data_IF_618776161216
#
_entry.id   IF_618776161216
#
_cell.length_a   1.000
_cell.length_b   1.000
_cell.length_c   1.000
_cell.angle_alpha   90.00
_cell.angle_beta   90.00
_cell.angle_gamma   90.00
#
_symmetry.space_group_name_H-M   'P 1'
#
loop_
_entity.id
_entity.type
_entity.pdbx_description
1 polymer ?
#
# COMPACT_ATOMS: atom_id res chain seq x y z
N UNK A 1 4.29 -20.66 37.85
CA UNK A 1 4.10 -19.35 37.03
C UNK A 1 5.64 -19.48 36.12
N UNK A 2 4.91 -20.27 34.69
CA UNK A 2 6.05 -20.53 33.69
C UNK A 2 6.29 -19.66 32.99
N UNK A 3 7.39 -19.47 32.56
CA UNK A 3 8.05 -18.02 31.73
C UNK A 3 7.98 -18.30 30.74
N UNK A 4 6.76 -19.41 30.01
CA UNK A 4 7.12 -19.51 28.47
C UNK A 4 5.82 -19.23 27.78
N UNK A 5 5.10 -18.12 28.30
CA UNK A 5 3.21 -17.40 28.08
C UNK A 5 3.40 -16.55 27.37
N UNK A 6 4.54 -15.55 27.15
CA UNK A 6 5.20 -14.44 26.49
C UNK A 6 5.69 -14.72 25.22
N UNK A 7 5.24 -15.57 24.29
CA UNK A 7 5.43 -15.32 22.40
C UNK A 7 4.31 -14.27 22.08
N UNK A 8 4.35 -12.88 22.34
CA UNK A 8 3.47 -12.27 21.94
C UNK A 8 3.68 -12.31 20.22
N UNK A 9 2.61 -12.77 19.60
CA UNK A 9 2.39 -12.79 18.08
C UNK A 9 2.59 -11.73 17.74
N UNK A 10 3.42 -11.03 17.32
CA UNK A 10 3.30 -9.65 16.65
C UNK A 10 2.62 -9.91 14.77
N UNK A 11 1.15 -9.51 14.83
CA UNK A 11 0.49 -9.59 14.31
C UNK A 11 1.13 -8.45 13.05
N UNK A 12 1.99 -8.84 12.05
CA UNK A 12 2.43 -7.85 11.12
C UNK A 12 1.16 -7.39 10.27
N UNK A 13 0.32 -6.76 11.04
CA UNK A 13 -1.18 -5.63 10.88
C UNK A 13 0.20 -4.37 9.95
N UNK A 14 0.70 -4.96 8.63
CA UNK A 14 0.74 -3.59 8.05
C UNK A 14 -0.27 -2.54 7.57
N UNK A 15 0.15 -1.25 8.53
CA UNK A 15 -1.17 -0.35 8.17
C UNK A 15 -1.18 0.29 7.04
N UNK A 16 -1.60 0.06 5.81
CA UNK A 16 -2.17 0.20 4.47
C UNK A 16 -2.78 1.50 4.44
N UNK A 17 -1.73 2.11 4.02
CA UNK A 17 -2.26 4.16 3.78
C UNK A 17 -3.72 3.82 2.77
N UNK A 18 -4.72 4.76 3.56
CA UNK A 18 -5.62 5.43 2.58
C UNK A 18 -5.69 5.59 1.36
N UNK A 19 -4.03 6.27 1.05
CA UNK A 19 -3.89 6.63 -0.79
C UNK A 19 -3.43 5.35 -1.26
N UNK A 20 -2.71 4.28 -0.65
CA UNK A 20 -2.72 2.99 -0.66
C UNK A 20 -3.93 2.08 -1.74
N UNK A 21 -4.73 1.63 -0.23
CA UNK A 21 -6.18 1.57 -0.48
C UNK A 21 -6.98 1.94 -2.22
N UNK A 22 -6.86 3.58 -2.17
CA UNK A 22 -7.27 3.78 -3.15
C UNK A 22 -7.04 3.78 -4.44
N UNK A 23 -5.45 3.21 -4.81
CA UNK A 23 -4.78 3.17 -5.62
C UNK A 23 -5.19 1.70 -5.97
N UNK A 24 -5.06 0.77 -5.03
CA UNK A 24 -5.37 -0.83 -5.14
C UNK A 24 -6.57 -0.72 -6.01
N UNK A 25 -7.79 0.01 -5.28
CA UNK A 25 -9.27 0.07 -6.08
C UNK A 25 -9.23 0.63 -6.99
N UNK A 26 -8.85 1.56 -7.52
CA UNK A 26 -8.64 1.81 -8.71
C UNK A 26 -8.09 1.02 -9.67
N UNK A 27 -6.76 0.76 -9.71
CA UNK A 27 -6.07 -0.39 -10.46
C UNK A 27 -7.62 -1.33 -10.79
N UNK A 28 -7.88 -1.95 -9.68
CA UNK A 28 -8.95 -3.21 -9.78
C UNK A 28 -9.81 -3.20 -10.76
N UNK A 29 -10.76 -1.67 -10.46
CA UNK A 29 -11.70 -1.12 -11.13
C UNK A 29 -11.42 -1.18 -12.53
N UNK A 30 -10.39 -0.74 -12.78
CA UNK A 30 -9.50 -0.51 -13.93
C UNK A 30 -9.70 -1.97 -14.83
N UNK A 31 -9.09 -2.96 -13.86
CA UNK A 31 -9.35 -4.44 -14.19
C UNK A 31 -10.49 -5.04 -14.83
N UNK A 32 -11.19 -4.61 -14.25
CA UNK A 32 -12.51 -4.91 -14.25
C UNK A 32 -13.56 -4.52 -15.38
N UNK A 33 -13.27 -3.55 -15.92
CA UNK A 33 -13.51 -2.69 -16.97
C UNK A 33 -13.05 -3.48 -18.37
N UNK A 34 -11.71 -4.08 -17.94
CA UNK A 34 -11.09 -4.70 -19.39
C UNK A 34 -11.73 -5.59 -19.41
N UNK A 35 -12.69 -6.60 -18.73
CA UNK A 35 -13.17 -7.54 -18.28
C UNK A 35 -12.46 -8.68 -17.73
N UNK A 36 -11.64 -8.57 -17.24
CA UNK A 36 -11.09 -9.54 -15.95
C UNK A 36 -12.27 -9.91 -15.17
N UNK A 37 -12.08 -11.53 -14.85
CA UNK A 37 -13.34 -11.79 -13.95
C UNK A 37 -13.32 -10.84 -12.17
N UNK A 38 -13.85 -10.99 -11.72
CA UNK A 38 -14.42 -10.83 -10.63
C UNK A 38 -14.27 -11.79 -9.63
N UNK A 39 -13.49 -12.28 -8.07
CA UNK A 39 -12.68 -13.11 -7.75
C UNK A 39 -14.72 -13.24 -6.52
N UNK A 40 -15.31 -11.97 -6.34
CA UNK A 40 -16.84 -12.68 -5.59
C UNK A 40 -17.75 -12.90 -6.21
N UNK A 41 -18.22 -13.74 -5.96
CA UNK A 41 -19.59 -13.90 -6.50
C UNK A 41 -21.08 -13.03 -6.78
N UNK A 42 -21.84 -13.64 -7.41
CA UNK A 42 -23.31 -12.31 -7.34
C UNK A 42 -23.14 -11.07 -7.10
N UNK A 43 -22.24 -10.54 -8.03
CA UNK A 43 -21.59 -8.77 -7.94
C UNK A 43 -21.46 -9.11 -9.85
N UNK A 44 -22.25 -9.86 -10.49
CA UNK A 44 -22.38 -9.40 -11.95
C UNK A 44 -23.16 -8.08 -12.94
N UNK A 45 -24.41 -8.01 -11.82
CA UNK A 45 -25.21 -6.80 -12.27
C UNK A 45 -24.37 -5.76 -11.74
N UNK A 46 -23.47 -5.55 -10.83
CA UNK A 46 -22.84 -3.87 -10.22
C UNK A 46 -21.86 -3.63 -10.89
N UNK A 47 -21.33 -2.46 -10.86
CA UNK A 47 -20.49 -1.49 -11.39
C UNK A 47 -19.60 -2.23 -10.71
N UNK A 48 -18.32 -2.05 -11.75
CA UNK A 48 -16.75 -2.55 -11.83
C UNK A 48 -16.10 -1.52 -9.91
N UNK A 49 -16.17 -0.70 -10.14
CA UNK A 49 -15.73 -0.08 -8.92
C UNK A 49 -16.33 -0.64 -7.35
N UNK A 50 -17.81 -0.61 -7.39
CA UNK A 50 -18.14 -1.63 -6.55
C UNK A 50 -17.51 -3.20 -5.97
N UNK A 51 -17.57 -4.11 -7.35
CA UNK A 51 -16.74 -4.78 -7.38
C UNK A 51 -15.66 -4.83 -6.98
N UNK A 52 -14.91 -4.07 -7.03
CA UNK A 52 -13.28 -3.77 -6.19
C UNK A 52 -13.62 -3.82 -4.95
N UNK A 53 -14.47 -2.86 -4.79
CA UNK A 53 -14.61 -2.46 -3.27
C UNK A 53 -14.95 -4.41 -2.15
N UNK A 54 -16.17 -4.39 -2.70
CA UNK A 54 -16.15 -5.78 -2.19
C UNK A 54 -14.89 -7.33 -2.18
N UNK A 55 -14.52 -6.75 -3.03
CA UNK A 55 -13.41 -7.76 -3.49
C UNK A 55 -12.38 -7.18 -2.02
N UNK A 56 -11.69 -6.01 -2.05
CA UNK A 56 -10.54 -5.04 -0.72
C UNK A 56 -11.71 -5.80 0.64
N UNK A 57 -13.40 -5.66 0.62
CA UNK A 57 -13.31 -5.81 1.80
C UNK A 57 -13.08 -7.10 2.20
N UNK A 58 -13.42 -8.40 1.90
CA UNK A 58 -13.00 -9.99 1.69
C UNK A 58 -11.62 -10.30 1.23
N UNK A 59 -10.89 -9.17 1.23
CA UNK A 59 -8.82 -9.66 1.30
C UNK A 59 -8.96 -10.56 0.43
N UNK A 60 -10.01 -10.80 -0.76
CA UNK A 60 -9.47 -10.88 -2.29
C UNK A 60 -8.52 -10.37 -3.60
N UNK A 61 -8.21 -9.18 -2.96
CA UNK A 61 -6.99 -8.12 -3.36
C UNK A 61 -6.37 -8.22 -3.01
N UNK A 62 -5.03 -8.39 -2.60
CA UNK A 62 -3.38 -7.94 -1.61
C UNK A 62 -3.01 -6.34 -2.24
N UNK A 63 -2.99 -5.55 -1.51
CA UNK A 63 -2.04 -4.42 -2.13
C UNK A 63 -0.68 -5.22 -1.85
N UNK A 64 -0.71 -4.76 -3.32
CA UNK A 64 1.20 -5.22 -4.18
C UNK A 64 2.06 -3.48 -3.11
N UNK A 65 1.96 -3.22 -2.48
CA UNK A 65 2.88 -2.26 -1.70
C UNK A 65 4.08 -2.84 -1.66
N UNK A 66 4.53 -1.65 -3.11
CA UNK A 66 6.38 -1.65 -3.44
C UNK A 66 6.67 -0.80 -2.18
N UNK A 67 7.23 -0.37 -1.24
CA UNK A 67 8.05 0.79 -0.75
C UNK A 67 9.05 0.76 -1.16
N UNK A 68 9.12 1.93 -2.06
CA UNK A 68 10.22 2.43 -2.33
C UNK A 68 11.15 2.85 -1.37
N UNK A 69 12.06 2.37 -0.02
CA UNK A 69 12.77 3.49 0.25
C UNK A 69 13.45 3.97 -0.35
N UNK A 70 12.96 5.02 -0.98
CA UNK A 70 13.71 6.33 -0.92
C UNK A 70 14.91 6.76 0.12
N UNK A 71 16.06 6.20 -0.15
CA UNK A 71 17.13 6.33 1.14
C UNK A 71 17.28 7.98 0.29
N UNK A 72 17.25 9.07 1.12
CA UNK A 72 17.29 10.26 0.71
C UNK A 72 18.48 10.76 1.20
N UNK A 73 19.45 10.79 0.40
CA UNK A 73 20.93 10.70 0.34
C UNK A 73 21.10 12.17 1.09
N UNK A 74 21.29 12.72 2.48
CA UNK A 74 21.06 14.10 3.27
C UNK A 74 22.71 14.16 2.63
N UNK A 75 23.74 13.85 2.32
CA UNK A 75 25.33 13.75 2.14
C UNK A 75 25.12 14.93 0.83
N UNK A 76 24.30 15.41 -0.17
CA UNK A 76 24.05 16.65 -1.46
C UNK A 76 23.79 17.62 -0.83
N UNK A 77 23.08 17.69 0.57
CA UNK A 77 22.64 18.99 1.23
C UNK A 77 24.01 19.60 2.16
N UNK A 78 25.02 19.21 2.46
CA UNK A 78 26.23 19.73 3.33
C UNK A 78 27.05 20.33 2.33
N UNK A 79 27.33 20.61 1.34
CA UNK A 79 28.07 21.39 0.57
C UNK A 79 27.79 23.04 0.31
N UNK A 80 26.84 23.44 0.90
CA UNK A 80 26.17 25.24 0.97
C UNK A 80 26.03 25.89 2.53
N UNK A 81 27.76 25.61 2.96
CA UNK A 81 28.30 26.96 3.55
C UNK A 81 29.84 27.34 2.88
N UNK A 82 29.20 28.33 2.04
CA UNK A 82 29.79 29.69 2.46
C UNK A 82 31.15 29.73 2.39
N UNK A 83 31.96 30.21 1.22
CA UNK A 83 33.35 30.78 1.22
C UNK A 83 33.26 32.22 0.05
N UNK A 84 32.78 32.91 0.62
CA UNK A 84 33.02 34.27 0.01
C UNK A 84 34.17 34.74 1.01
N UNK A 85 35.43 33.95 0.48
CA UNK A 85 36.64 35.14 1.18
C UNK A 85 37.21 36.35 0.08
N UNK A 86 36.64 37.64 0.76
CA UNK A 86 37.38 38.53 -0.11
C UNK A 86 37.83 39.18 1.20
N UNK A 87 39.47 38.73 0.97
CA UNK A 87 40.35 40.40 1.07
C UNK A 87 42.01 39.96 0.29
#
# INVERSE_FOLDING_TARGET
>A
MDYLDLVEEYSDDKKISQFEKIRVLANRARDLYEGKSCKVADLEDRKPTTRAQYEMLNKKIEPSIYMEEKQVNYDDFLDLDDDESDD
#
